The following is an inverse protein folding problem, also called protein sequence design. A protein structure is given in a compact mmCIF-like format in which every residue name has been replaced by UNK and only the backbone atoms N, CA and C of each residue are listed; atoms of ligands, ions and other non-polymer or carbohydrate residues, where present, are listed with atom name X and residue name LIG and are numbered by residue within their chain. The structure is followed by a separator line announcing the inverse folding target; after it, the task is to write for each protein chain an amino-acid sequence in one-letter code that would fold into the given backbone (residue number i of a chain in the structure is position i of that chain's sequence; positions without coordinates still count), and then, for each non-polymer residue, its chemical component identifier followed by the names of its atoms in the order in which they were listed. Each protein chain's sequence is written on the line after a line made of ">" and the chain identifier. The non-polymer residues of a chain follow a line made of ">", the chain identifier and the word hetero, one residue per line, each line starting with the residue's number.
data_IF_363199736470
#
_entry.id   IF_363199736470
#
_cell.length_a   1.000
_cell.length_b   1.000
_cell.length_c   1.000
_cell.angle_alpha   90.00
_cell.angle_beta   90.00
_cell.angle_gamma   90.00
#
_symmetry.space_group_name_H-M   'P 1'
#
loop_
_entity.id
_entity.type
_entity.pdbx_description
1 polymer ?
#
# COMPACT_ATOMS: atom_id res chain seq x y z
N UNK A 1 -21.49 1.04 1.68
CA UNK A 1 -21.11 2.65 1.85
C UNK A 1 -20.91 3.80 1.00
N UNK A 2 -22.70 4.61 0.42
CA UNK A 2 -22.16 5.18 -0.72
C UNK A 2 -20.98 6.13 -0.90
N UNK A 3 -20.59 6.55 -2.24
CA UNK A 3 -19.60 7.26 -2.68
C UNK A 3 -18.47 6.22 -2.65
N UNK A 4 -18.11 5.26 -1.93
CA UNK A 4 -16.93 4.43 -1.91
C UNK A 4 -17.07 3.34 -2.50
N UNK A 5 -16.22 4.04 -4.04
CA UNK A 5 -16.25 3.46 -5.18
C UNK A 5 -17.61 2.85 -5.71
N UNK A 6 -18.21 3.83 -5.64
CA UNK A 6 -20.12 4.11 -5.98
C UNK A 6 -20.77 5.36 -6.35
N UNK A 7 -21.21 5.86 -7.54
CA UNK A 7 -21.63 7.32 -7.93
C UNK A 7 -21.98 7.54 -6.54
N UNK A 8 -22.56 9.35 -6.98
CA UNK A 8 -23.29 9.99 -5.68
C UNK A 8 -22.35 11.36 -5.12
N UNK A 9 -21.73 11.17 -5.45
CA UNK A 9 -20.14 12.32 -5.18
C UNK A 9 -21.01 13.47 -5.89
N UNK A 10 -21.38 13.76 -7.08
CA UNK A 10 -21.59 15.17 -7.72
C UNK A 10 -22.90 15.81 -6.82
N UNK A 11 -23.98 14.80 -6.63
CA UNK A 11 -24.88 15.24 -5.61
C UNK A 11 -24.59 15.15 -4.22
N UNK A 12 -23.86 15.35 -3.94
CA UNK A 12 -23.31 15.53 -2.13
C UNK A 12 -22.62 16.36 -2.62
N UNK A 13 -21.64 16.31 -3.16
CA UNK A 13 -21.26 17.74 -3.74
C UNK A 13 -21.77 19.07 -4.17
N UNK A 14 -22.60 18.96 -5.00
CA UNK A 14 -23.91 20.07 -5.19
C UNK A 14 -24.72 20.74 -4.32
N UNK A 15 -24.98 19.61 -3.56
CA UNK A 15 -25.73 19.64 -1.98
C UNK A 15 -24.60 20.96 -0.84
N UNK A 16 -23.85 20.29 -0.57
CA UNK A 16 -23.05 21.14 -0.01
C UNK A 16 -22.48 22.60 -0.18
N UNK A 17 -22.05 22.66 -2.01
CA UNK A 17 -22.03 23.82 -2.68
C UNK A 17 -23.62 24.77 -2.36
N UNK A 18 -24.88 24.28 -2.04
CA UNK A 18 -25.69 24.73 -1.87
C UNK A 18 -26.38 24.95 -0.57
N UNK A 19 -25.21 24.49 0.13
CA UNK A 19 -25.27 24.86 2.16
C UNK A 19 -27.04 24.08 2.39
N UNK A 20 -27.14 22.88 1.67
CA UNK A 20 -27.87 21.81 1.81
C UNK A 20 -27.46 20.95 3.05
N UNK A 21 -27.98 20.52 3.84
CA UNK A 21 -27.83 19.56 5.47
C UNK A 21 -27.66 18.21 4.33
N UNK A 22 -26.24 17.90 4.74
CA UNK A 22 -26.35 16.13 3.96
C UNK A 22 -25.86 15.12 5.52
N UNK A 23 -26.28 14.35 5.35
CA UNK A 23 -26.17 13.28 6.41
C UNK A 23 -26.50 11.58 5.87
N UNK A 24 -25.42 10.67 6.64
CA UNK A 24 -25.32 9.25 6.17
C UNK A 24 -25.71 8.43 7.52
N UNK A 25 -26.63 7.19 7.30
CA UNK A 25 -27.36 6.19 7.76
C UNK A 25 -25.49 5.42 8.18
N UNK A 26 -25.11 4.93 9.20
CA UNK A 26 -24.08 3.89 8.87
C UNK A 26 -24.29 2.79 8.83
N UNK A 27 -23.30 2.12 8.13
CA UNK A 27 -24.02 0.70 7.35
C UNK A 27 -22.91 0.13 7.07
N UNK A 28 -23.19 -1.27 6.25
CA UNK A 28 -22.52 -1.90 5.94
C UNK A 28 -21.22 -1.61 4.95
N UNK A 29 -20.54 -2.22 4.90
CA UNK A 29 -19.28 -1.96 3.88
C UNK A 29 -17.85 -2.97 3.54
N UNK A 30 -17.60 -3.22 2.54
CA UNK A 30 -17.10 -4.44 2.16
C UNK A 30 -15.42 -4.14 2.72
N UNK A 31 -15.10 -3.06 2.99
CA UNK A 31 -13.78 -2.66 3.05
C UNK A 31 -13.48 -2.52 4.34
N UNK A 32 -14.41 -2.41 5.47
CA UNK A 32 -14.13 -2.50 6.98
C UNK A 32 -14.09 -4.18 7.20
N UNK A 33 -15.20 -4.57 6.08
CA UNK A 33 -15.45 -6.27 6.99
C UNK A 33 -14.40 -6.81 6.46
N UNK A 34 -13.81 -6.90 5.41
CA UNK A 34 -12.78 -7.48 5.13
C UNK A 34 -11.39 -7.14 6.08
N UNK A 35 -11.44 -5.56 6.03
CA UNK A 35 -10.11 -5.39 7.12
C UNK A 35 -9.84 -6.46 8.65
N UNK A 36 -11.39 -6.12 9.29
CA UNK A 36 -12.02 -6.96 9.84
C UNK A 36 -11.57 -8.34 9.99
N UNK A 37 -11.88 -9.44 9.00
CA UNK A 37 -12.17 -10.45 8.46
C UNK A 37 -10.35 -11.08 8.19
N UNK A 38 -9.93 -10.09 7.90
CA UNK A 38 -8.19 -10.43 7.38
C UNK A 38 -7.48 -11.32 8.26
N UNK A 39 -7.66 -10.85 9.65
CA UNK A 39 -6.26 -11.22 10.55
C UNK A 39 -4.91 -11.04 10.14
N UNK A 40 -4.54 -9.73 9.70
CA UNK A 40 -3.83 -9.40 9.17
C UNK A 40 -3.70 -7.94 10.39
N UNK A 41 -2.22 -7.15 10.60
CA UNK A 41 -2.36 -6.55 11.90
C UNK A 41 -2.15 -4.96 10.94
N UNK A 42 -3.61 -4.90 11.05
CA UNK A 42 -4.19 -3.27 10.06
C UNK A 42 -4.60 -2.52 11.22
N UNK A 43 -3.43 -1.85 11.89
CA UNK A 43 -3.20 -0.72 12.60
C UNK A 43 -3.67 1.14 11.57
N UNK A 44 -3.13 1.14 10.46
CA UNK A 44 -3.42 1.65 10.02
C UNK A 44 -3.29 1.76 8.34
N UNK A 45 -4.40 1.68 7.59
CA UNK A 45 -4.92 1.04 5.94
C UNK A 45 -5.22 2.31 5.06
N UNK A 46 -5.17 1.63 3.64
CA UNK A 46 -5.69 2.74 2.82
C UNK A 46 -6.34 1.93 2.15
N UNK A 47 -8.04 2.60 1.59
CA UNK A 47 -8.31 2.14 0.26
C UNK A 47 -8.30 2.79 -0.68
N UNK A 48 -7.78 2.16 -1.37
CA UNK A 48 -7.28 2.57 -2.80
C UNK A 48 -8.01 2.07 -3.48
N UNK A 49 -9.79 2.16 -3.81
CA UNK A 49 -10.35 1.53 -4.68
C UNK A 49 -10.36 0.07 -5.36
N UNK A 50 -10.40 0.13 -7.13
CA UNK A 50 -10.05 -0.82 -7.80
C UNK A 50 -8.32 -0.74 -8.41
N UNK A 51 -7.48 -1.58 -8.41
CA UNK A 51 -6.68 -1.74 -9.14
C UNK A 51 -6.50 -1.42 -10.49
N UNK A 52 -5.51 -0.88 -11.02
CA UNK A 52 -5.44 0.14 -12.54
C UNK A 52 -5.53 -1.54 -12.97
N UNK A 53 -6.30 -1.44 -14.23
CA UNK A 53 -6.67 -2.57 -15.77
C UNK A 53 -5.19 -3.06 -16.09
N UNK A 54 -4.76 -2.09 -16.66
CA UNK A 54 -3.87 -2.28 -17.92
C UNK A 54 -2.08 -2.61 -16.67
N UNK A 55 -1.57 -3.55 -17.25
CA UNK A 55 -0.20 -4.56 -16.80
C UNK A 55 0.55 -3.06 -16.02
N UNK A 56 1.08 -2.51 -17.22
CA UNK A 56 1.84 -1.66 -16.71
C UNK A 56 1.63 -0.65 -15.54
N UNK A 57 0.08 0.07 -15.42
CA UNK A 57 -0.25 0.70 -14.80
C UNK A 57 -0.38 0.25 -13.26
N UNK A 58 -0.44 -1.00 -13.22
CA UNK A 58 -1.23 -2.07 -12.07
C UNK A 58 0.56 -2.04 -11.34
N UNK A 59 1.36 -2.40 -12.41
CA UNK A 59 3.05 -2.72 -11.56
C UNK A 59 3.08 -1.76 -11.00
N UNK A 60 3.40 -0.55 -12.07
CA UNK A 60 3.81 1.28 -10.83
C UNK A 60 2.66 1.39 -9.99
N UNK A 61 1.65 0.62 -9.58
CA UNK A 61 0.75 1.30 -8.55
C UNK A 61 1.20 0.68 -7.06
N UNK A 62 1.72 -0.82 -7.75
CA UNK A 62 2.47 -1.85 -6.32
C UNK A 62 3.48 -1.34 -6.10
N UNK A 63 4.60 -1.07 -7.41
CA UNK A 63 5.60 -0.62 -7.14
C UNK A 63 5.63 0.79 -5.66
N UNK A 64 4.51 1.28 -5.85
CA UNK A 64 4.38 2.17 -4.99
C UNK A 64 4.16 1.63 -3.33
N UNK A 65 3.36 0.78 -3.69
CA UNK A 65 3.12 -0.14 -2.00
C UNK A 65 4.39 -1.15 -1.34
N UNK A 66 5.21 -0.94 -1.96
CA UNK A 66 6.17 -1.99 -1.76
C UNK A 66 7.39 -1.75 -0.44
N UNK A 67 7.28 -0.29 0.14
CA UNK A 67 7.26 0.61 1.42
C UNK A 67 6.66 0.81 1.94
N UNK A 68 5.39 0.83 1.31
CA UNK A 68 3.42 1.60 2.42
C UNK A 68 3.87 0.70 3.51
N UNK A 69 3.59 1.47 4.72
CA UNK A 69 3.72 0.49 6.20
C UNK A 69 2.21 0.28 6.21
N UNK A 70 1.01 0.98 5.84
CA UNK A 70 -0.66 0.85 5.98
C UNK A 70 -0.79 -0.60 5.16
N UNK A 71 -1.53 -0.67 5.89
CA UNK A 71 -2.47 -2.10 5.43
C UNK A 71 -3.33 -1.37 3.84
N UNK A 72 -2.81 -2.48 2.69
CA UNK A 72 -3.72 -1.70 0.81
C UNK A 72 -4.98 -2.29 1.37
N UNK A 73 -6.25 -2.16 1.68
CA UNK A 73 -7.54 -2.82 0.98
C UNK A 73 -8.19 -2.09 -0.74
N UNK A 74 -8.24 -2.70 -1.50
CA UNK A 74 -8.74 -2.80 -3.05
C UNK A 74 -10.19 -3.73 -3.34
N UNK A 75 -10.50 -3.04 -3.89
CA UNK A 75 -11.34 -4.07 -4.92
C UNK A 75 -10.90 -4.62 -6.23
N UNK A 76 -11.39 -5.72 -6.48
CA UNK A 76 -11.29 -6.67 -7.93
C UNK A 76 -12.12 -7.16 -8.66
N UNK A 77 -11.68 -7.59 -9.49
CA UNK A 77 -12.81 -8.38 -10.41
C UNK A 77 -12.11 -9.94 -10.16
N UNK A 78 -13.48 -10.31 -10.43
CA UNK A 78 -12.74 -12.17 -10.27
C UNK A 78 -12.04 -12.90 -11.70
N UNK A 79 -12.16 -11.91 -12.60
CA UNK A 79 -11.19 -12.17 -14.36
C UNK A 79 -9.95 -11.56 -13.86
N UNK A 80 -9.84 -10.59 -13.05
CA UNK A 80 -8.53 -10.30 -12.40
C UNK A 80 -7.38 -10.08 -11.90
N UNK A 81 -8.39 -10.93 -10.31
CA UNK A 81 -7.66 -11.15 -9.40
C UNK A 81 -6.22 -11.97 -9.17
N UNK A 82 -6.08 -13.12 -10.10
CA UNK A 82 -5.66 -13.82 -10.48
C UNK A 82 -4.14 -13.45 -10.95
N UNK A 83 -4.30 -12.17 -11.90
CA UNK A 83 -2.68 -11.49 -12.87
C UNK A 83 -2.34 -10.37 -11.22
N UNK A 84 -3.57 -9.89 -10.79
CA UNK A 84 -2.98 -8.96 -9.65
C UNK A 84 -2.07 -9.62 -8.75
N UNK A 85 -2.49 -10.94 -8.06
CA UNK A 85 -1.88 -11.53 -7.02
C UNK A 85 -0.33 -12.13 -7.19
N UNK A 86 -0.23 -12.30 -8.83
CA UNK A 86 0.64 -12.89 -9.58
C UNK A 86 1.56 -11.71 -9.68
N UNK A 87 1.13 -10.34 -10.11
CA UNK A 87 1.84 -9.41 -10.02
C UNK A 87 2.36 -8.86 -8.56
N UNK A 88 1.35 -8.82 -7.78
CA UNK A 88 1.58 -8.69 -6.28
C UNK A 88 2.78 -9.07 -5.74
N UNK A 89 2.46 -10.67 -6.46
CA UNK A 89 3.89 -11.25 -5.55
C UNK A 89 5.03 -11.10 -6.14
N UNK A 90 5.31 -11.12 -7.73
CA UNK A 90 6.80 -10.88 -7.72
C UNK A 90 6.94 -9.02 -7.59
N UNK A 91 6.10 -7.92 -7.49
CA UNK A 91 6.57 -6.84 -7.42
C UNK A 91 6.78 -6.47 -5.51
N UNK A 92 6.00 -7.19 -4.70
CA UNK A 92 5.70 -6.65 -3.37
C UNK A 92 6.77 -7.61 -2.88
N UNK A 93 6.89 -8.69 -3.45
CA UNK A 93 7.59 -10.39 -2.67
C UNK A 93 6.67 -11.39 -2.16
N UNK A 94 6.79 -12.55 -2.45
CA UNK A 94 5.78 -13.75 -2.15
C UNK A 94 5.70 -13.72 -1.07
N UNK A 95 5.89 -13.09 -0.19
CA UNK A 95 5.91 -13.94 1.23
C UNK A 95 5.08 -12.72 2.03
N UNK A 96 4.90 -11.56 1.30
CA UNK A 96 3.94 -10.83 2.06
C UNK A 96 2.98 -11.25 1.95
N UNK A 97 2.32 -10.95 3.35
CA UNK A 97 1.22 -11.48 4.15
C UNK A 97 -0.27 -11.21 3.30
N UNK A 98 -1.62 -11.56 2.40
CA UNK A 98 -2.70 -10.86 2.12
C UNK A 98 -3.75 -11.53 2.69
N UNK A 99 -4.97 -11.12 2.72
CA UNK A 99 -6.32 -11.53 2.13
C UNK A 99 -7.36 -11.45 1.66
N UNK A 100 -7.70 -12.48 0.85
CA UNK A 100 -8.60 -12.00 -0.57
C UNK A 100 -10.29 -12.56 0.15
N UNK A 101 -10.84 -11.64 0.42
CA UNK A 101 -12.46 -11.93 1.20
C UNK A 101 -12.93 -11.76 -0.66
N UNK A 102 -13.80 -13.20 -0.38
CA UNK A 102 -15.19 -13.24 -1.45
C UNK A 102 -16.45 -13.68 -0.93
N UNK A 103 -17.42 -12.66 -1.55
CA UNK A 103 -18.74 -13.11 -1.57
C UNK A 103 -19.12 -12.73 0.07
N UNK A 104 -18.27 -11.93 0.74
CA UNK A 104 -18.83 -11.80 2.15
C UNK A 104 -20.36 -11.32 2.25
N UNK A 105 -20.75 -12.07 3.27
CA UNK A 105 -21.80 -12.06 4.20
C UNK A 105 -22.79 -12.89 3.40
N UNK A 106 -22.30 -13.29 2.12
CA UNK A 106 -23.35 -14.24 0.99
C UNK A 106 -23.04 -15.74 1.49
N UNK A 107 -24.16 -16.46 0.70
CA UNK A 107 -23.72 -17.76 1.38
C UNK A 107 -22.16 -18.54 1.02
N UNK A 108 -21.82 -18.20 -0.51
CA UNK A 108 -20.18 -18.87 -0.35
C UNK A 108 -19.04 -17.88 0.11
N UNK A 109 -19.38 -17.07 1.16
CA UNK A 109 -18.47 -16.20 2.00
C UNK A 109 -17.18 -17.01 2.28
N UNK A 110 -15.89 -16.37 1.74
CA UNK A 110 -14.92 -17.37 1.80
C UNK A 110 -13.46 -16.20 2.08
N UNK A 111 -12.72 -16.59 3.14
CA UNK A 111 -12.18 -15.53 3.43
C UNK A 111 -10.37 -16.33 3.18
N UNK A 112 -9.91 -16.13 2.54
CA UNK A 112 -8.70 -17.12 1.89
C UNK A 112 -7.52 -16.19 2.62
N UNK A 113 -6.41 -16.31 3.44
CA UNK A 113 -5.28 -16.27 4.05
C UNK A 113 -4.04 -16.46 3.71
N UNK A 114 -2.85 -15.90 3.67
CA UNK A 114 -1.77 -16.61 2.86
C UNK A 114 -0.87 -15.46 2.62
N UNK A 115 -0.15 -16.02 1.86
CA UNK A 115 1.17 -15.00 1.33
C UNK A 115 0.85 -14.73 0.06
N UNK A 116 1.47 -13.85 -0.61
CA UNK A 116 0.83 -13.01 -1.57
C UNK A 116 1.03 -14.55 -2.62
N UNK A 117 2.34 -15.17 -2.96
CA UNK A 117 2.53 -16.37 -3.59
C UNK A 117 1.20 -17.60 -3.58
N UNK A 118 1.23 -18.01 -1.84
CA UNK A 118 -0.10 -18.94 -1.97
C UNK A 118 -1.22 -17.99 -2.55
N UNK A 119 -1.57 -16.91 -2.69
CA UNK A 119 -2.64 -16.43 -2.78
C UNK A 119 -3.08 -16.48 -4.34
N UNK A 120 -1.62 -16.27 -4.82
CA UNK A 120 -1.61 -16.43 -6.29
C UNK A 120 -1.64 -17.56 -7.01
N UNK A 121 -1.28 -18.44 -6.15
CA UNK A 121 -1.18 -19.94 -6.86
C UNK A 121 -3.06 -20.62 -6.51
N UNK A 122 -3.06 -20.19 -5.37
CA UNK A 122 -4.59 -20.51 -4.98
C UNK A 122 -5.73 -19.56 -5.75
N UNK A 123 -5.77 -18.59 -6.79
CA UNK A 123 -6.24 -17.88 -7.80
C UNK A 123 -6.42 -18.80 -9.22
N UNK A 124 -5.33 -19.54 -9.37
CA UNK A 124 -5.11 -19.99 -10.57
C UNK A 124 -5.90 -20.72 -11.20
N UNK A 125 -6.70 -20.88 -12.12
CA UNK A 125 -7.78 -21.71 -12.88
C UNK A 125 -9.44 -20.11 -12.56
N UNK A 126 -8.53 -19.68 -11.94
CA UNK A 126 -9.76 -18.39 -11.58
C UNK A 126 -10.98 -18.29 -10.49
N UNK A 127 -11.06 -17.47 -10.14
CA UNK A 127 -12.29 -17.35 -8.64
C UNK A 127 -13.52 -16.75 -8.99
N UNK A 128 -14.54 -17.03 -8.49
CA UNK A 128 -15.90 -16.29 -9.02
C UNK A 128 -16.53 -15.34 -8.20
N UNK A 129 -17.40 -13.99 -7.87
CA UNK A 129 -18.26 -13.51 -7.50
C UNK A 129 -17.08 -12.20 -6.81
N UNK A 130 -17.81 -11.20 -5.93
CA UNK A 130 -17.36 -10.30 -5.00
C UNK A 130 -16.01 -10.19 -4.56
N UNK A 131 -14.75 -9.39 -4.91
CA UNK A 131 -13.85 -9.19 -3.94
C UNK A 131 -13.10 -8.45 -3.75
N UNK A 132 -12.52 -8.49 -2.37
CA UNK A 132 -12.34 -7.40 -1.85
C UNK A 132 -10.72 -7.86 -1.13
N UNK A 133 -9.52 -7.59 -1.71
CA UNK A 133 -8.13 -7.69 -1.54
C UNK A 133 -7.73 -6.88 -0.09
N UNK A 134 -6.59 -7.40 1.05
CA UNK A 134 -6.28 -7.08 1.81
C UNK A 134 -4.95 -7.32 1.94
N UNK A 135 -4.30 -6.24 1.26
CA UNK A 135 -2.56 -6.75 1.78
C UNK A 135 -1.91 -5.78 2.98
N UNK A 136 -1.37 -6.94 3.36
CA UNK A 136 -0.35 -6.36 4.86
C UNK A 136 0.88 -5.32 4.32
N UNK A 137 0.98 -4.21 4.91
CA UNK A 137 1.68 -2.98 4.66
C UNK A 137 3.44 -3.89 4.76
N UNK A 138 4.04 -2.69 4.10
CA UNK A 138 5.71 -2.85 4.02
C UNK A 138 6.29 -3.20 4.70
N UNK A 139 7.37 -3.34 4.59
CA UNK A 139 8.50 -3.73 5.71
C UNK A 139 9.48 -2.43 5.77
N UNK A 140 10.17 -1.84 6.53
CA UNK A 140 10.39 -0.72 6.96
C UNK A 140 11.75 -0.95 6.17
N UNK A 141 12.12 0.40 4.71
CA UNK A 141 13.03 0.20 3.98
C UNK A 141 14.09 0.27 5.34
N UNK A 142 14.89 0.05 6.20
CA UNK A 142 15.84 0.42 6.44
C UNK A 142 16.99 1.33 5.22
N UNK A 143 17.01 2.67 5.18
CA UNK A 143 17.73 3.35 4.22
C UNK A 143 19.16 2.95 4.67
N UNK A 144 19.55 2.47 3.72
CA UNK A 144 21.29 2.17 4.08
C UNK A 144 22.24 3.46 3.91
N UNK A 145 23.33 3.44 4.98
CA UNK A 145 23.85 4.49 4.37
C UNK A 145 24.48 5.14 3.30
N UNK A 146 24.97 3.86 2.17
CA UNK A 146 25.39 4.26 0.66
C UNK A 146 24.08 4.97 0.14
N UNK A 147 22.98 4.50 0.80
CA UNK A 147 21.98 5.54 -0.05
C UNK A 147 21.96 6.61 0.05
N UNK A 148 22.03 7.21 0.88
CA UNK A 148 21.70 8.70 1.45
C UNK A 148 22.91 9.40 1.40
N UNK A 149 24.25 8.80 0.61
CA UNK A 149 25.61 9.66 0.49
C UNK A 149 25.25 11.00 -0.30
N UNK A 150 24.69 10.81 -1.39
CA UNK A 150 24.19 12.04 -2.36
C UNK A 150 23.53 12.93 -1.30
N UNK A 151 22.32 13.01 -0.32
CA UNK A 151 21.65 13.89 -0.05
C UNK A 151 22.94 14.84 1.23
N UNK A 152 23.39 13.75 1.94
CA UNK A 152 24.50 14.58 2.60
C UNK A 152 25.34 15.88 1.92
N UNK A 153 26.03 15.30 0.23
CA UNK A 153 27.00 15.84 -0.21
C UNK A 153 26.36 17.12 -0.90
N UNK A 154 25.10 16.90 -1.33
CA UNK A 154 23.84 18.48 -1.36
C UNK A 154 23.93 19.36 -0.60
N UNK A 155 23.89 19.05 0.62
CA UNK A 155 23.92 19.65 1.67
C UNK A 155 25.02 20.69 2.01
N UNK A 156 26.53 20.10 2.02
CA UNK A 156 27.97 19.93 2.02
C UNK A 156 28.17 20.65 0.98
N UNK A 157 27.24 20.96 -0.49
CA UNK A 157 27.87 21.92 -1.19
C UNK A 157 27.61 22.84 -1.11
N UNK A 158 26.09 23.11 -0.57
CA UNK A 158 24.66 23.92 0.23
C UNK A 158 25.81 24.99 1.59
N UNK A 159 27.16 24.33 1.93
CA UNK A 159 28.09 25.16 3.34
C UNK A 159 28.00 24.52 4.00
N UNK A 160 26.84 23.52 4.57
CA UNK A 160 26.81 22.74 6.25
C UNK A 160 27.99 21.77 5.95
N UNK A 161 28.73 21.51 7.15
CA UNK A 161 29.73 20.76 7.62
C UNK A 161 29.39 19.80 7.32
N UNK A 162 30.18 18.70 6.72
CA UNK A 162 30.08 16.99 6.46
C UNK A 162 29.48 16.42 7.84
N UNK A 163 30.12 16.56 8.99
CA UNK A 163 29.63 15.86 10.25
C UNK A 163 28.19 16.20 10.47
N UNK A 164 27.59 17.55 10.28
CA UNK A 164 26.17 18.28 10.68
C UNK A 164 25.21 18.00 9.41
N UNK A 165 25.90 17.74 8.49
CA UNK A 165 24.83 17.40 7.51
C UNK A 165 24.23 15.93 7.57
N UNK A 166 25.47 14.98 7.26
CA UNK A 166 25.41 13.32 7.99
C UNK A 166 24.26 13.34 9.36
N UNK A 167 25.14 13.83 10.24
CA UNK A 167 23.84 13.64 11.60
C UNK A 167 22.28 14.21 11.67
N UNK A 168 22.17 15.00 10.50
CA UNK A 168 20.88 15.97 9.83
C UNK A 168 19.95 14.63 9.14
N UNK A 169 20.74 13.83 8.28
CA UNK A 169 19.93 13.20 7.39
C UNK A 169 19.80 11.65 7.91
N UNK A 170 21.07 11.36 8.91
CA UNK A 170 20.77 10.24 9.77
C UNK A 170 19.45 10.35 10.44
N UNK A 171 19.46 11.32 11.40
CA UNK A 171 18.53 11.51 12.20
C UNK A 171 16.94 11.32 11.23
N UNK A 172 16.77 11.75 10.16
CA UNK A 172 15.76 11.75 9.45
C UNK A 172 15.40 10.99 8.71
N UNK A 173 16.55 9.70 8.46
CA UNK A 173 15.94 8.50 7.63
C UNK A 173 16.56 7.62 8.63
N UNK A 174 16.69 7.66 9.81
CA UNK A 174 17.06 6.70 10.79
C UNK A 174 18.31 5.50 10.93
N UNK A 175 18.90 5.88 10.31
CA UNK A 175 20.36 5.24 10.16
C UNK A 175 21.49 5.91 11.26
N UNK A 176 22.39 4.92 10.80
CA UNK A 176 23.49 5.46 11.88
C UNK A 176 24.49 6.53 11.82
N UNK A 177 24.89 7.65 12.17
CA UNK A 177 25.45 8.72 11.79
C UNK A 177 26.97 8.81 11.50
N UNK A 178 27.37 7.84 12.00
CA UNK A 178 28.81 6.95 11.79
C UNK A 178 29.35 6.28 10.39
N UNK A 179 28.21 5.83 9.78
CA UNK A 179 28.17 4.79 8.83
C UNK A 179 27.85 5.82 7.66
N UNK A 180 27.08 6.71 8.12
CA UNK A 180 26.62 7.72 6.51
C UNK A 180 27.67 8.39 6.86
N UNK A 181 27.91 9.14 7.94
CA UNK A 181 29.72 9.85 7.58
C UNK A 181 30.97 9.48 7.12
N UNK A 182 31.00 7.99 7.31
CA UNK A 182 32.22 7.33 6.97
C UNK A 182 32.28 7.31 5.32
N UNK A 183 30.71 6.54 4.70
CA UNK A 183 30.19 7.05 3.42
C UNK A 183 30.66 7.87 2.50
N UNK A 184 30.02 9.06 3.18
CA UNK A 184 29.96 10.24 2.58
C UNK A 184 31.57 10.62 2.73
N UNK A 185 32.19 10.72 3.64
CA UNK A 185 33.70 10.71 3.43
C UNK A 185 34.75 10.24 2.22
N UNK A 186 34.33 8.33 2.03
CA UNK A 186 34.54 7.68 1.22
C UNK A 186 34.35 7.94 0.04
N UNK A 187 32.92 8.45 -0.40
CA UNK A 187 33.09 9.31 -2.14
C UNK A 187 33.23 10.60 -1.84
N UNK A 188 33.83 11.06 -1.16
CA UNK A 188 34.76 12.35 -1.58
C UNK A 188 36.50 12.20 -1.63
N UNK A 189 36.55 11.15 -1.62
CA UNK A 189 37.93 10.77 -1.32
C UNK A 189 38.60 9.86 -3.07
#
# INVERSE_FOLDING_TARGET
>A
MPLVSDPGHSIVAAAHDASIPVTCIPGPSAVTTALALSGLNVGHFIFDGFAPRKTGARRAWLETLVHERRAVCCFESPHRIEQLLADAADVLGPDRRGAVCRELTKTYEEVKRGTLGELAAWAEGGVRGEITLVIEGGAQQHAEPEDLVGLVLELVDGGERMKDAAKRVAKEHGVKVGDLYDAALDARG
#
